data_IF_716299921616
#
_entry.id   IF_716299921616
#
_cell.length_a   1.000
_cell.length_b   1.000
_cell.length_c   1.000
_cell.angle_alpha   90.00
_cell.angle_beta   90.00
_cell.angle_gamma   90.00
#
_symmetry.space_group_name_H-M   'P 1'
#
loop_
_entity.id
_entity.type
_entity.pdbx_description
1 polymer ?
#
# COMPACT_ATOMS: atom_id res chain seq x y z
N UNK A 1 30.18 5.47 -61.15
CA UNK A 1 29.05 5.65 -60.45
C UNK A 1 28.67 4.21 -59.21
N UNK A 2 30.01 3.33 -59.54
CA UNK A 2 29.81 2.00 -58.93
C UNK A 2 30.47 1.86 -57.69
N UNK A 3 31.11 2.86 -57.13
CA UNK A 3 31.80 2.86 -55.53
C UNK A 3 31.51 3.49 -54.56
N UNK A 4 30.66 4.66 -54.76
CA UNK A 4 30.08 5.12 -53.57
C UNK A 4 29.10 4.02 -52.85
N UNK A 5 28.54 3.42 -53.96
CA UNK A 5 27.36 2.39 -53.16
C UNK A 5 27.87 1.36 -52.85
N UNK A 6 29.36 0.49 -53.12
CA UNK A 6 29.96 -0.71 -52.42
C UNK A 6 30.39 0.55 -50.92
N UNK A 7 30.81 1.34 -51.21
CA UNK A 7 31.66 1.98 -50.04
C UNK A 7 30.59 2.33 -48.78
N UNK A 8 29.39 2.89 -48.95
CA UNK A 8 28.18 3.30 -48.86
C UNK A 8 27.85 1.97 -48.16
N UNK A 9 27.34 0.83 -48.89
CA UNK A 9 27.37 -0.39 -48.38
C UNK A 9 28.17 -0.95 -47.25
N UNK A 10 29.78 -0.99 -47.30
CA UNK A 10 30.49 -1.74 -46.39
C UNK A 10 30.52 -0.87 -45.04
N UNK A 11 30.50 0.26 -44.96
CA UNK A 11 30.10 1.24 -43.97
C UNK A 11 28.83 0.96 -43.21
N UNK A 12 28.03 0.83 -43.84
CA UNK A 12 26.67 0.73 -42.95
C UNK A 12 26.26 -1.00 -42.56
N UNK A 13 26.85 -1.51 -43.73
CA UNK A 13 26.51 -3.06 -42.97
C UNK A 13 26.51 -3.45 -41.62
N UNK A 14 28.06 -3.43 -40.91
CA UNK A 14 27.90 -3.45 -39.80
C UNK A 14 26.74 -2.95 -38.75
N UNK A 15 26.75 -2.10 -38.98
CA UNK A 15 25.54 -0.94 -38.27
C UNK A 15 24.34 -1.62 -38.26
N UNK A 16 24.03 -2.19 -39.44
CA UNK A 16 22.80 -2.35 -39.75
C UNK A 16 22.25 -4.27 -38.93
N UNK A 17 23.79 -4.66 -38.84
CA UNK A 17 24.02 -6.20 -38.14
C UNK A 17 23.98 -5.98 -36.92
N UNK A 18 24.54 -4.40 -36.24
CA UNK A 18 24.86 -4.47 -34.72
C UNK A 18 22.84 -4.19 -34.15
N UNK A 19 22.15 -3.34 -35.27
CA UNK A 19 20.67 -3.04 -35.41
C UNK A 19 19.99 -4.16 -35.17
N UNK A 20 20.11 -5.31 -36.11
CA UNK A 20 18.99 -6.36 -36.10
C UNK A 20 19.50 -7.43 -35.05
N UNK A 21 21.10 -7.21 -34.41
CA UNK A 21 21.32 -8.01 -33.25
C UNK A 21 20.40 -7.43 -31.94
N UNK A 22 20.60 -6.40 -32.11
CA UNK A 22 19.88 -5.99 -30.63
C UNK A 22 18.16 -5.94 -30.83
N UNK A 23 17.75 -5.67 -31.73
CA UNK A 23 16.38 -5.77 -32.51
C UNK A 23 15.92 -7.17 -31.90
N UNK A 24 16.85 -8.29 -32.34
CA UNK A 24 16.92 -9.63 -31.91
C UNK A 24 16.79 -9.77 -30.52
N UNK A 25 17.81 -9.34 -29.89
CA UNK A 25 18.17 -9.39 -28.27
C UNK A 25 16.74 -8.91 -27.54
N UNK A 26 16.52 -7.42 -28.04
CA UNK A 26 14.98 -7.09 -27.54
C UNK A 26 13.45 -8.27 -27.80
N UNK A 27 13.59 -8.47 -29.46
CA UNK A 27 12.83 -9.43 -29.41
C UNK A 27 12.68 -11.02 -28.75
N UNK A 28 13.81 -11.17 -28.33
CA UNK A 28 14.37 -12.28 -27.45
C UNK A 28 13.61 -12.10 -26.11
N UNK A 29 14.19 -10.85 -25.55
CA UNK A 29 13.91 -10.47 -24.42
C UNK A 29 12.53 -10.39 -23.88
N UNK A 30 11.48 -9.75 -25.37
CA UNK A 30 10.32 -9.72 -25.08
C UNK A 30 9.52 -11.05 -25.21
N UNK A 31 10.33 -12.50 -25.72
CA UNK A 31 9.97 -13.17 -26.32
C UNK A 31 10.12 -14.56 -25.16
N UNK A 32 11.38 -14.26 -24.68
CA UNK A 32 11.56 -14.89 -23.35
C UNK A 32 11.29 -14.06 -22.13
N UNK A 33 10.68 -13.32 -21.80
CA UNK A 33 9.92 -12.14 -20.72
C UNK A 33 8.37 -12.49 -21.17
N UNK A 34 8.08 -12.92 -22.37
CA UNK A 34 6.67 -13.54 -21.85
C UNK A 34 7.05 -14.93 -21.66
N UNK A 35 7.53 -15.54 -20.48
CA UNK A 35 6.86 -16.89 -19.75
C UNK A 35 5.83 -17.78 -20.75
N UNK A 36 6.22 -19.09 -21.06
CA UNK A 36 5.32 -19.93 -21.45
C UNK A 36 4.09 -19.98 -20.71
N UNK A 37 2.96 -19.50 -21.14
CA UNK A 37 1.63 -19.36 -20.20
C UNK A 37 1.28 -20.59 -19.96
N UNK A 38 1.45 -20.91 -19.32
CA UNK A 38 0.36 -22.44 -18.25
C UNK A 38 0.42 -22.47 -17.13
N UNK A 39 0.40 -20.88 -16.37
CA UNK A 39 0.82 -20.90 -14.81
C UNK A 39 0.65 -19.42 -14.69
N UNK A 40 0.06 -19.01 -13.53
CA UNK A 40 -0.30 -17.46 -13.44
C UNK A 40 0.71 -17.03 -12.51
N UNK A 41 1.64 -18.23 -11.81
CA UNK A 41 3.11 -18.07 -11.67
C UNK A 41 2.84 -16.27 -10.37
N UNK A 42 1.34 -16.61 -9.61
CA UNK A 42 1.40 -15.30 -9.12
C UNK A 42 2.38 -14.87 -7.65
N UNK A 43 3.04 -16.00 -7.44
CA UNK A 43 3.18 -16.05 -6.00
C UNK A 43 5.64 -16.56 -6.46
N UNK A 44 5.42 -15.81 -8.12
CA UNK A 44 6.82 -16.91 -7.90
C UNK A 44 7.96 -15.58 -7.31
N UNK A 45 8.81 -15.98 -6.61
CA UNK A 45 10.28 -15.97 -5.65
C UNK A 45 10.02 -16.06 -4.43
N UNK A 46 8.33 -16.20 -4.22
CA UNK A 46 8.17 -17.15 -2.86
C UNK A 46 8.97 -18.41 -2.26
N UNK A 47 9.61 -18.24 -1.01
CA UNK A 47 10.50 -18.56 -0.14
C UNK A 47 10.17 -19.69 1.10
N UNK A 48 9.51 -20.91 0.64
CA UNK A 48 8.77 -21.81 1.38
C UNK A 48 10.21 -22.35 2.11
N UNK A 49 10.90 -22.14 2.04
CA UNK A 49 12.61 -22.74 3.12
C UNK A 49 12.84 -21.89 3.95
N UNK A 50 12.34 -20.11 3.63
CA UNK A 50 12.83 -19.14 4.57
C UNK A 50 11.44 -18.39 5.33
N UNK A 51 10.70 -18.43 4.77
CA UNK A 51 9.11 -17.85 5.18
C UNK A 51 8.20 -18.44 5.59
N UNK A 52 6.78 -18.64 6.01
CA UNK A 52 5.87 -19.27 6.16
C UNK A 52 5.14 -18.27 5.22
N UNK A 53 3.72 -19.40 4.95
CA UNK A 53 3.14 -19.04 4.23
C UNK A 53 1.97 -18.33 4.47
N UNK A 54 0.84 -17.22 4.59
CA UNK A 54 -0.09 -17.04 4.92
C UNK A 54 -1.40 -16.50 4.05
N UNK A 55 -2.52 -17.00 4.51
CA UNK A 55 -3.44 -16.86 3.62
C UNK A 55 -4.64 -15.80 4.85
N UNK A 56 -5.34 -14.63 3.83
CA UNK A 56 -5.62 -14.13 4.60
C UNK A 56 -7.37 -14.13 4.43
N UNK A 57 -8.45 -14.30 5.05
CA UNK A 57 -9.58 -14.08 4.35
C UNK A 57 -10.37 -12.50 4.97
N UNK A 58 -11.05 -12.36 4.25
CA UNK A 58 -12.24 -10.73 5.23
C UNK A 58 -13.73 -10.65 4.00
N UNK A 59 -14.14 -11.09 5.04
CA UNK A 59 -15.94 -10.82 4.66
C UNK A 59 -16.30 -9.60 4.58
N UNK A 60 -16.15 -8.56 4.78
CA UNK A 60 -16.58 -7.15 4.82
C UNK A 60 -16.32 -6.41 5.91
N UNK A 61 -16.15 -7.70 7.53
CA UNK A 61 -16.03 -7.00 8.81
C UNK A 61 -14.93 -7.46 9.39
N UNK A 62 -15.15 -8.58 8.77
CA UNK A 62 -13.50 -9.73 9.83
C UNK A 62 -12.98 -9.77 9.09
N UNK A 63 -11.50 -9.49 9.22
CA UNK A 63 -10.32 -10.06 8.59
C UNK A 63 -9.59 -11.17 9.44
N UNK A 64 -9.55 -12.86 9.07
CA UNK A 64 -8.68 -13.62 9.43
C UNK A 64 -7.52 -13.95 9.31
N UNK A 65 -6.89 -14.42 9.28
CA UNK A 65 -5.45 -15.10 8.82
C UNK A 65 -4.95 -16.39 9.40
N UNK A 66 -4.86 -16.83 8.35
CA UNK A 66 -4.27 -18.64 8.55
C UNK A 66 -2.55 -19.09 8.38
N UNK A 67 -1.88 -19.12 8.97
CA UNK A 67 0.09 -19.36 9.00
C UNK A 67 -0.18 -20.56 8.83
N UNK A 68 0.29 -21.12 7.76
CA UNK A 68 1.00 -22.41 7.22
C UNK A 68 2.50 -22.39 7.48
N UNK A 69 3.06 -23.24 8.50
CA UNK A 69 4.43 -23.71 9.02
C UNK A 69 4.85 -24.86 8.38
N UNK A 70 4.10 -25.89 7.93
CA UNK A 70 4.51 -27.11 7.67
C UNK A 70 5.17 -27.11 5.86
N UNK A 71 6.60 -27.44 5.68
CA UNK A 71 7.28 -26.56 4.37
C UNK A 71 6.69 -27.87 3.63
N UNK A 72 6.08 -28.90 3.58
CA UNK A 72 5.68 -29.77 2.61
C UNK A 72 4.60 -29.46 1.98
N UNK A 73 3.66 -28.79 2.98
CA UNK A 73 2.20 -28.36 2.58
C UNK A 73 1.93 -26.96 1.90
N UNK A 74 3.41 -26.06 2.27
CA UNK A 74 3.48 -25.08 1.72
C UNK A 74 3.80 -24.71 0.45
N UNK A 75 4.89 -25.90 0.07
CA UNK A 75 5.35 -25.98 -1.28
C UNK A 75 4.34 -26.81 -2.42
N UNK A 76 3.72 -27.07 -1.75
CA UNK A 76 2.16 -27.80 -2.61
C UNK A 76 1.43 -26.78 -2.96
N UNK A 77 0.99 -26.04 -1.48
CA UNK A 77 -0.17 -25.09 -1.84
C UNK A 77 0.60 -23.73 -2.82
N UNK A 78 1.48 -23.38 -2.60
CA UNK A 78 2.16 -22.26 -3.46
C UNK A 78 2.14 -23.11 -5.13
N UNK A 79 2.96 -24.41 -5.01
CA UNK A 79 2.74 -24.98 -6.93
C UNK A 79 1.32 -24.78 -6.73
N UNK A 80 0.00 -24.73 -6.41
CA UNK A 80 -1.37 -24.91 -6.74
C UNK A 80 -1.35 -23.59 -7.00
N UNK A 81 -1.02 -22.70 -6.45
CA UNK A 81 -1.83 -21.14 -6.87
C UNK A 81 -0.93 -21.19 -7.99
N UNK A 82 0.44 -21.10 -7.90
CA UNK A 82 0.76 -20.61 -8.90
C UNK A 82 0.95 -20.95 -10.28
N UNK A 83 0.06 -22.48 -10.42
CA UNK A 83 -0.60 -23.03 -11.39
C UNK A 83 -1.67 -22.48 -12.31
N UNK A 84 -2.69 -21.51 -10.98
CA UNK A 84 -4.11 -21.34 -11.42
C UNK A 84 -3.78 -20.41 -12.78
N UNK A 85 -4.41 -20.39 -14.07
CA UNK A 85 -4.00 -19.94 -15.27
C UNK A 85 -4.62 -18.31 -15.25
N UNK A 86 -3.66 -17.20 -15.14
CA UNK A 86 -3.71 -15.92 -14.92
C UNK A 86 -3.25 -15.28 -16.19
N UNK A 87 -4.34 -14.29 -16.74
CA UNK A 87 -3.78 -13.60 -17.60
C UNK A 87 -3.41 -11.41 -17.15
N UNK A 88 -3.10 -10.99 -17.86
CA UNK A 88 -2.70 -9.59 -17.32
C UNK A 88 -3.81 -8.65 -17.71
N UNK A 89 -4.36 -8.18 -16.51
CA UNK A 89 -5.62 -7.64 -16.33
C UNK A 89 -5.23 -5.61 -16.33
N UNK A 90 -6.09 -5.24 -16.99
CA UNK A 90 -6.15 -3.38 -16.59
C UNK A 90 -6.71 -3.25 -15.16
N UNK A 91 -5.81 -2.37 -14.63
CA UNK A 91 -5.91 -1.70 -13.13
C UNK A 91 -7.76 -1.35 -12.78
N UNK A 92 -8.46 -1.27 -13.82
CA UNK A 92 -9.70 -0.19 -13.72
C UNK A 92 -10.28 -2.27 -13.66
N UNK A 93 -9.84 -3.16 -13.61
CA UNK A 93 -10.57 -4.22 -12.81
C UNK A 93 -10.50 -4.33 -11.52
N UNK A 94 -10.16 -4.07 -10.56
CA UNK A 94 -9.96 -4.04 -9.25
C UNK A 94 -11.08 -3.08 -8.48
N UNK A 95 -11.65 -2.11 -9.22
CA UNK A 95 -13.45 -1.88 -9.23
C UNK A 95 -14.27 -2.66 -9.26
N UNK A 96 -13.88 -4.15 -9.61
CA UNK A 96 -14.79 -5.28 -9.98
C UNK A 96 -14.85 -6.66 -8.47
N UNK A 97 -13.71 -6.28 -8.14
CA UNK A 97 -13.52 -6.74 -6.74
C UNK A 97 -14.75 -6.65 -5.95
N UNK A 98 -15.11 -7.63 -5.18
CA UNK A 98 -16.26 -7.42 -3.83
C UNK A 98 -16.35 -8.79 -3.16
N UNK A 99 -16.78 -8.58 -1.63
CA UNK A 99 -16.93 -9.53 -0.72
C UNK A 99 -17.19 -11.34 -1.07
N UNK A 100 -16.24 -12.54 -0.81
CA UNK A 100 -15.29 -11.96 -0.21
C UNK A 100 -13.79 -11.86 -0.25
N UNK A 101 -12.95 -10.90 0.32
CA UNK A 101 -11.71 -11.02 -0.52
C UNK A 101 -11.25 -12.23 0.22
N UNK A 102 -9.85 -12.52 -0.54
CA UNK A 102 -8.94 -13.28 -0.28
C UNK A 102 -7.19 -12.55 -0.22
N UNK A 103 -6.33 -13.19 0.75
CA UNK A 103 -5.19 -12.57 0.54
C UNK A 103 -3.82 -13.51 0.60
N UNK A 104 -2.64 -13.05 0.34
CA UNK A 104 -1.64 -14.35 0.35
C UNK A 104 -0.59 -13.49 0.80
N UNK A 105 0.30 -13.73 1.50
CA UNK A 105 1.52 -13.60 1.85
C UNK A 105 2.29 -14.37 2.15
N UNK A 106 3.64 -14.32 1.71
CA UNK A 106 5.31 -14.62 1.88
C UNK A 106 6.26 -14.15 1.72
N UNK A 107 7.48 -13.94 1.85
CA UNK A 107 8.70 -13.66 2.05
C UNK A 107 9.73 -14.67 1.11
N UNK A 108 10.12 -13.73 0.21
CA UNK A 108 10.95 -14.23 -0.70
C UNK A 108 12.67 -14.68 0.15
N UNK A 109 13.74 -14.89 -0.62
CA UNK A 109 15.03 -15.02 0.04
C UNK A 109 15.46 -14.17 0.48
N UNK A 110 15.33 -12.98 0.00
CA UNK A 110 15.82 -11.47 0.81
C UNK A 110 15.05 -11.74 1.90
N UNK A 111 13.91 -11.77 2.37
CA UNK A 111 13.00 -11.07 3.36
C UNK A 111 11.72 -10.40 2.76
N UNK A 112 12.19 -10.06 1.05
CA UNK A 112 11.08 -9.12 0.71
C UNK A 112 9.63 -9.52 0.78
N UNK A 113 8.42 -8.98 0.88
CA UNK A 113 6.97 -9.24 0.91
C UNK A 113 6.88 -9.52 -0.55
N UNK A 114 6.39 -10.82 -0.79
CA UNK A 114 5.34 -11.08 -1.80
C UNK A 114 3.66 -11.45 -1.48
N UNK A 115 2.83 -10.07 -1.33
CA UNK A 115 1.65 -9.89 -1.11
C UNK A 115 0.78 -10.06 -2.03
N UNK A 116 -0.33 -10.85 -2.72
CA UNK A 116 -1.18 -10.68 -3.49
C UNK A 116 -2.80 -10.41 -2.65
N UNK A 117 -3.46 -9.64 -3.31
CA UNK A 117 -4.82 -9.69 -2.85
C UNK A 117 -5.89 -10.30 -4.28
N UNK A 118 -6.97 -11.60 -3.61
CA UNK A 118 -7.71 -11.28 -4.76
C UNK A 118 -9.52 -11.85 -5.01
N UNK A 119 -10.11 -11.66 -5.03
CA UNK A 119 -11.66 -11.54 -4.92
C UNK A 119 -12.08 -12.11 -6.38
N UNK A 120 -13.24 -12.24 -6.90
CA UNK A 120 -14.02 -12.27 -7.55
C UNK A 120 -13.22 -12.80 -9.43
N UNK A 121 -12.26 -13.57 -9.54
CA UNK A 121 -10.72 -14.06 -10.59
C UNK A 121 -10.53 -12.66 -10.62
N UNK A 122 -10.43 -11.60 -9.90
CA UNK A 122 -9.27 -10.53 -10.00
C UNK A 122 -8.57 -10.73 -9.26
N UNK A 123 -7.13 -10.68 -9.06
CA UNK A 123 -5.62 -10.72 -8.50
C UNK A 123 -4.97 -9.49 -8.41
N UNK A 124 -4.57 -9.03 -7.28
CA UNK A 124 -3.63 -8.02 -7.43
C UNK A 124 -2.47 -8.50 -6.48
N UNK A 125 -0.86 -8.15 -7.68
CA UNK A 125 0.02 -8.22 -6.99
C UNK A 125 0.66 -6.97 -5.89
N UNK A 126 1.43 -7.43 -5.20
CA UNK A 126 2.00 -5.71 -4.30
C UNK A 126 2.71 -4.79 -5.22
N UNK A 127 2.94 -5.20 -6.24
CA UNK A 127 4.01 -4.30 -7.58
C UNK A 127 3.28 -3.62 -8.27
N UNK A 128 1.50 -3.84 -8.10
CA UNK A 128 0.59 -3.24 -8.50
C UNK A 128 -0.13 -3.79 -9.96
N UNK A 129 0.53 -5.16 -10.57
CA UNK A 129 0.11 -5.94 -11.35
C UNK A 129 -1.09 -6.33 -11.15
N UNK A 130 -1.94 -6.05 -11.64
CA UNK A 130 -3.39 -7.07 -11.85
C UNK A 130 -3.50 -8.12 -13.15
N UNK A 131 -4.98 -9.03 -12.63
CA UNK A 131 -4.52 -10.43 -13.13
C UNK A 131 -6.08 -10.97 -13.05
N UNK A 132 -6.33 -11.60 -14.18
CA UNK A 132 -7.79 -11.98 -14.30
C UNK A 132 -7.43 -14.20 -14.55
N UNK A 133 -8.09 -14.29 -13.28
CA UNK A 133 -8.30 -15.73 -13.60
C UNK A 133 -9.07 -16.36 -12.57
N UNK A 134 -10.28 -17.40 -12.93
CA UNK A 134 -11.30 -17.80 -12.03
C UNK A 134 -10.51 -18.76 -11.32
N UNK A 135 -10.97 -19.10 -10.14
CA UNK A 135 -10.71 -19.97 -8.91
C UNK A 135 -11.29 -20.53 -7.23
N UNK A 136 -11.99 -21.35 -7.27
CA UNK A 136 -12.43 -21.46 -6.34
C UNK A 136 -11.19 -21.38 -4.73
N UNK A 137 -11.11 -19.88 -4.63
CA UNK A 137 -10.25 -19.35 -3.41
C UNK A 137 -10.97 -19.88 -2.25
N UNK A 138 -12.24 -20.02 -1.72
CA UNK A 138 -12.57 -20.73 -0.61
C UNK A 138 -12.21 -21.90 -0.37
N UNK A 139 -11.72 -23.05 -1.63
CA UNK A 139 -11.11 -24.64 -1.09
C UNK A 139 -9.60 -24.09 -0.79
N UNK A 140 -9.25 -22.76 -1.55
CA UNK A 140 -7.94 -23.02 -0.67
C UNK A 140 -7.91 -22.72 0.71
N UNK A 141 -8.81 -22.01 1.21
CA UNK A 141 -8.90 -21.60 2.41
C UNK A 141 -9.01 -22.54 3.36
N UNK A 142 -10.08 -23.49 3.34
CA UNK A 142 -10.75 -24.66 3.88
C UNK A 142 -9.38 -25.69 3.74
N UNK A 143 -8.17 -25.53 3.00
CA UNK A 143 -7.00 -26.45 2.74
C UNK A 143 -6.50 -26.01 3.94
N UNK A 144 -6.50 -24.77 4.46
CA UNK A 144 -5.79 -24.45 5.69
C UNK A 144 -6.40 -24.32 6.93
N UNK A 145 -7.81 -24.93 7.20
CA UNK A 145 -8.42 -25.38 8.14
C UNK A 145 -7.53 -26.28 9.11
N UNK A 146 -7.75 -25.86 10.65
CA UNK A 146 -6.80 -26.16 11.50
C UNK A 146 -5.32 -25.90 11.63
N UNK A 147 -4.76 -24.58 10.97
CA UNK A 147 -3.59 -24.57 11.03
C UNK A 147 -4.00 -22.96 12.30
N UNK A 148 -2.71 -22.39 12.64
CA UNK A 148 -2.61 -21.04 13.60
C UNK A 148 -3.53 -20.36 12.48
N UNK A 149 -4.92 -19.43 13.38
CA UNK A 149 -5.48 -18.72 12.84
C UNK A 149 -5.79 -17.57 14.04
N UNK A 150 -6.03 -16.43 13.63
CA UNK A 150 -5.69 -15.02 14.02
C UNK A 150 -7.25 -13.77 13.66
N UNK A 151 -7.74 -13.91 14.17
CA UNK A 151 -8.94 -12.93 14.28
C UNK A 151 -8.75 -11.41 14.60
N UNK A 152 -7.67 -11.24 15.40
CA UNK A 152 -7.39 -9.80 16.00
C UNK A 152 -7.02 -8.80 15.27
N UNK A 153 -6.47 -9.09 13.55
CA UNK A 153 -6.29 -8.25 12.52
C UNK A 153 -7.29 -7.45 12.09
N UNK A 154 -7.06 -6.52 11.55
CA UNK A 154 -8.12 -5.23 11.22
C UNK A 154 -7.50 -5.04 9.53
N UNK A 155 -8.29 -4.33 8.63
CA UNK A 155 -8.27 -4.34 7.51
C UNK A 155 -6.85 -3.38 6.67
N UNK A 156 -6.18 -3.24 7.65
CA UNK A 156 -4.73 -2.31 7.42
C UNK A 156 -3.94 -3.22 7.12
N UNK A 157 -4.25 -4.35 8.04
CA UNK A 157 -2.55 -5.75 7.87
C UNK A 157 -3.25 -6.63 6.51
N UNK A 158 -3.95 -6.22 5.71
CA UNK A 158 -4.36 -7.13 4.85
C UNK A 158 -3.84 -7.39 3.48
N UNK A 159 -2.76 -7.97 2.64
CA UNK A 159 -2.82 -7.80 1.89
C UNK A 159 -2.73 -6.94 0.47
N UNK A 160 -2.19 -5.75 -0.02
CA UNK A 160 -2.53 -4.68 -0.90
C UNK A 160 -3.91 -3.80 -0.13
N UNK A 161 -4.06 -3.33 1.32
CA UNK A 161 -5.45 -3.09 1.52
C UNK A 161 -5.10 -1.40 1.10
N UNK A 162 -3.66 -0.24 0.89
CA UNK A 162 -3.59 0.53 0.86
C UNK A 162 -3.62 0.88 -1.18
N UNK A 163 -3.82 0.02 -1.82
CA UNK A 163 -4.02 -0.41 -3.28
C UNK A 163 -5.57 -0.71 -3.60
N UNK A 164 -5.84 -1.21 -2.22
CA UNK A 164 -7.64 -1.32 -2.70
C UNK A 164 -8.49 -0.39 -2.01
N UNK A 165 -8.01 0.38 -1.15
CA UNK A 165 -8.52 1.36 -0.74
C UNK A 165 -8.52 2.54 -1.72
N UNK A 166 -8.21 2.78 -2.39
CA UNK A 166 -9.26 3.45 -3.97
C UNK A 166 -9.73 3.03 -4.52
N UNK A 167 -10.45 1.94 -4.50
CA UNK A 167 -11.57 1.18 -5.26
C UNK A 167 -12.69 0.71 -4.28
N UNK A 168 -12.24 0.35 -3.16
CA UNK A 168 -13.23 -0.24 -2.39
C UNK A 168 -13.26 0.62 -0.65
N UNK A 169 -13.83 1.36 -0.09
CA UNK A 169 -13.84 2.23 0.95
C UNK A 169 -13.73 1.20 2.50
N UNK A 170 -14.20 -0.46 2.37
CA UNK A 170 -14.36 -1.21 3.01
C UNK A 170 -12.84 -1.53 3.68
N UNK A 171 -11.56 -0.75 3.14
CA UNK A 171 -10.41 -1.48 3.30
C UNK A 171 -9.82 0.30 4.29
N UNK A 172 -10.49 0.94 4.39
CA UNK A 172 -10.54 2.00 4.99
C UNK A 172 -10.96 1.79 6.59
N UNK A 173 -9.86 1.91 7.64
CA UNK A 173 -10.60 1.65 9.14
C UNK A 173 -10.93 2.87 9.84
N UNK A 174 -12.07 2.75 10.35
CA UNK A 174 -12.79 3.68 10.80
C UNK A 174 -12.10 3.87 11.97
N UNK A 175 -11.56 5.23 12.46
CA UNK A 175 -10.51 5.71 13.41
C UNK A 175 -11.35 5.63 14.70
N UNK A 176 -10.58 5.19 16.43
CA UNK A 176 -11.68 5.76 17.40
C UNK A 176 -11.77 6.76 17.16
N UNK A 177 -12.68 7.34 18.32
CA UNK A 177 -13.27 8.51 18.67
C UNK A 177 -11.96 9.08 19.37
N UNK A 178 -10.69 9.91 18.61
CA UNK A 178 -9.96 10.34 19.31
C UNK A 178 -11.00 11.66 19.73
N UNK A 179 -10.93 11.77 20.97
CA UNK A 179 -11.16 12.93 21.92
C UNK A 179 -10.27 13.98 20.92
N UNK A 180 -11.50 15.00 20.66
CA UNK A 180 -11.14 16.09 19.75
C UNK A 180 -10.07 16.87 20.45
N UNK A 181 -10.24 17.02 21.63
CA UNK A 181 -9.20 17.51 22.72
C UNK A 181 -7.55 16.58 22.55
N UNK A 182 -6.81 16.28 22.35
CA UNK A 182 -5.66 15.65 22.69
C UNK A 182 -5.04 15.87 23.51
N UNK A 183 -3.81 15.01 24.46
CA UNK A 183 -3.93 14.77 25.81
C UNK A 183 -3.27 16.40 26.12
N UNK A 184 -3.62 16.56 27.33
CA UNK A 184 -3.45 18.23 27.73
C UNK A 184 -2.17 18.60 27.89
N UNK A 185 -2.42 19.61 27.43
CA UNK A 185 -0.83 20.57 27.49
C UNK A 185 0.23 19.98 25.91
N UNK A 186 -0.80 19.01 25.29
CA UNK A 186 0.73 18.51 24.31
C UNK A 186 -0.57 19.11 22.99
N UNK A 187 0.23 19.53 22.09
CA UNK A 187 -0.34 20.02 20.25
C UNK A 187 0.38 19.46 19.73
N UNK A 188 0.00 19.17 18.37
CA UNK A 188 0.76 19.00 16.44
C UNK A 188 -0.08 20.10 16.10
N UNK A 189 1.14 20.80 15.01
CA UNK A 189 0.52 21.49 14.21
C UNK A 189 1.29 21.55 12.94
N UNK A 190 0.88 21.90 12.02
CA UNK A 190 1.69 21.44 10.38
C UNK A 190 2.45 23.04 10.75
N UNK A 191 3.76 22.86 10.14
CA UNK A 191 4.64 23.27 9.71
C UNK A 191 4.71 24.27 8.16
N UNK A 192 4.88 23.12 7.84
CA UNK A 192 5.07 22.93 5.81
C UNK A 192 4.40 21.90 5.50
N UNK A 193 4.21 22.21 4.05
CA UNK A 193 3.45 20.84 3.35
C UNK A 193 4.22 21.18 2.45
N UNK A 194 5.14 19.76 1.90
CA UNK A 194 5.81 20.16 0.47
C UNK A 194 4.28 19.38 -0.47
N UNK A 195 5.32 18.44 -1.39
CA UNK A 195 4.36 17.48 -2.42
C UNK A 195 4.25 16.26 -1.85
N UNK A 196 5.32 15.56 -1.49
CA UNK A 196 5.19 14.63 -1.02
C UNK A 196 5.13 14.27 0.62
N UNK A 197 6.14 15.48 1.63
CA UNK A 197 6.43 15.51 2.51
C UNK A 197 5.44 16.42 3.68
N UNK A 198 5.31 16.24 4.75
CA UNK A 198 4.65 17.12 6.04
C UNK A 198 5.60 17.48 6.93
N UNK A 199 5.78 18.77 7.38
CA UNK A 199 6.42 19.10 8.60
C UNK A 199 5.45 19.71 9.30
N UNK A 200 5.59 18.75 10.88
CA UNK A 200 4.68 18.96 11.64
C UNK A 200 5.62 19.74 13.06
N UNK A 201 5.10 20.50 13.96
CA UNK A 201 5.62 21.00 15.31
C UNK A 201 4.83 20.36 16.79
N UNK A 202 5.23 19.60 16.84
CA UNK A 202 5.12 18.87 18.34
C UNK A 202 5.68 19.80 19.22
N UNK A 203 4.55 20.16 20.44
CA UNK A 203 4.38 21.37 21.68
C UNK A 203 4.58 20.51 22.85
N UNK A 204 5.52 20.35 23.30
CA UNK A 204 4.81 19.90 25.41
C UNK A 204 4.74 21.06 26.34
N UNK A 205 3.61 20.91 26.79
CA UNK A 205 3.48 21.87 28.25
C UNK A 205 2.58 20.98 28.78
N UNK A 206 2.44 20.16 28.86
CA UNK A 206 1.93 18.50 29.93
C UNK A 206 2.11 18.84 31.44
N UNK A 207 3.46 19.54 31.53
CA UNK A 207 4.37 19.27 32.85
C UNK A 207 4.80 17.76 33.28
N UNK A 208 4.99 17.07 32.22
CA UNK A 208 5.48 16.01 31.80
C UNK A 208 6.53 15.27 30.23
N UNK A 209 7.40 15.00 30.78
CA UNK A 209 8.13 14.15 29.65
C UNK A 209 7.05 13.49 28.66
N UNK A 210 7.16 14.03 26.90
CA UNK A 210 6.88 13.57 26.31
C UNK A 210 7.02 12.66 25.10
N UNK A 211 6.73 10.53 25.08
CA UNK A 211 8.25 10.27 24.04
C UNK A 211 7.07 10.04 22.97
N UNK A 212 7.38 9.53 21.65
CA UNK A 212 6.85 9.36 20.70
C UNK A 212 7.75 8.38 19.70
N UNK A 213 7.23 7.65 18.69
CA UNK A 213 7.97 6.73 17.62
C UNK A 213 8.17 7.39 16.78
N UNK A 214 8.81 7.07 15.83
CA UNK A 214 8.93 7.26 14.30
C UNK A 214 7.83 7.28 13.45
N UNK A 215 6.76 5.99 14.02
CA UNK A 215 5.60 5.25 13.40
C UNK A 215 4.47 6.63 13.25
N UNK A 216 3.92 6.69 12.24
CA UNK A 216 2.95 7.94 12.12
C UNK A 216 1.84 7.11 11.56
N UNK A 217 0.77 7.85 11.13
CA UNK A 217 -0.78 6.79 10.53
C UNK A 217 -1.37 8.41 9.80
N UNK A 218 -1.73 7.75 8.61
CA UNK A 218 -2.51 9.43 7.88
C UNK A 218 -4.17 8.82 7.95
N UNK A 219 -4.98 9.79 8.49
CA UNK A 219 -6.30 9.70 8.45
C UNK A 219 -7.05 10.73 7.35
N UNK A 220 -7.65 10.53 6.74
CA UNK A 220 -8.87 11.08 6.08
C UNK A 220 -10.08 11.28 6.57
N UNK A 221 -10.85 12.20 6.53
CA UNK A 221 -12.32 12.72 6.67
C UNK A 221 -13.30 12.45 5.81
N UNK A 222 -14.40 11.78 6.05
CA UNK A 222 -15.26 11.30 4.76
C UNK A 222 -16.39 11.34 6.05
N UNK A 223 -17.64 12.22 5.50
CA UNK A 223 -18.92 12.25 6.07
C UNK A 223 -19.23 12.94 7.75
N UNK A 224 -18.06 13.33 8.14
CA UNK A 224 -17.80 14.07 9.34
C UNK A 224 -16.94 13.15 10.11
N UNK A 225 -16.55 11.89 10.01
CA UNK A 225 -15.82 10.78 10.16
C UNK A 225 -14.36 10.56 9.94
N UNK A 226 -13.61 10.21 10.77
CA UNK A 226 -12.11 9.74 10.25
C UNK A 226 -11.86 8.51 10.06
N UNK A 227 -11.19 7.99 9.27
CA UNK A 227 -10.85 6.66 9.06
C UNK A 227 -9.13 6.75 8.27
N UNK A 228 -8.58 6.11 9.01
CA UNK A 228 -7.13 5.45 8.56
C UNK A 228 -7.11 4.96 7.35
N UNK A 229 -6.10 5.68 6.57
CA UNK A 229 -5.88 5.33 5.54
C UNK A 229 -4.95 4.00 5.34
N UNK A 230 -4.54 3.06 4.61
CA UNK A 230 -3.80 1.88 4.90
C UNK A 230 -2.64 2.01 3.66
N UNK A 231 -1.14 1.75 4.34
CA UNK A 231 -0.20 2.45 3.73
C UNK A 231 0.01 1.21 1.93
N UNK A 232 0.56 1.71 0.73
CA UNK A 232 0.35 1.82 -0.30
C UNK A 232 1.47 1.33 -0.63
N UNK A 233 2.80 1.65 0.08
CA UNK A 233 3.94 1.36 -0.41
C UNK A 233 4.11 -0.31 -0.23
N UNK A 234 5.17 -0.96 -0.73
CA UNK A 234 5.42 -2.14 -0.52
C UNK A 234 7.20 -2.41 0.80
N UNK A 235 6.79 -3.24 1.48
CA UNK A 235 8.02 -3.33 2.18
C UNK A 235 8.55 -1.73 3.34
N UNK A 236 7.30 -0.65 3.74
CA UNK A 236 7.91 0.34 4.13
C UNK A 236 8.15 -0.70 5.76
N UNK A 237 8.83 0.26 6.33
CA UNK A 237 9.44 0.03 8.09
C UNK A 237 9.54 1.41 9.05
N UNK A 238 9.68 1.44 9.64
CA UNK A 238 10.18 2.71 10.86
C UNK A 238 11.52 1.92 11.76
N UNK A 239 11.65 2.85 12.36
CA UNK A 239 12.74 2.87 13.17
C UNK A 239 11.83 2.76 14.38
N UNK A 240 12.61 1.85 15.41
CA UNK A 240 11.89 1.50 16.91
C UNK A 240 12.66 2.17 17.05
N UNK A 241 12.25 3.61 17.29
CA UNK A 241 13.15 4.70 18.13
C UNK A 241 12.14 5.38 19.37
N UNK A 242 12.62 5.30 20.49
CA UNK A 242 11.63 6.48 21.49
C UNK A 242 12.42 7.98 21.52
N UNK A 243 11.57 9.04 20.60
CA UNK A 243 12.17 10.61 21.02
C UNK A 243 11.19 10.63 22.39
N UNK A 244 12.23 11.58 23.03
CA UNK A 244 11.82 12.23 24.14
C UNK A 244 12.07 13.38 24.01
N UNK A 245 10.99 14.38 24.07
CA UNK A 245 10.42 15.59 24.33
C UNK A 245 10.01 15.85 25.64
N UNK A 246 11.11 16.85 26.77
CA UNK A 246 10.75 17.34 27.33
C UNK A 246 9.70 18.55 27.76
N UNK A 247 9.10 18.75 29.30
CA UNK A 247 7.75 20.01 29.39
C UNK A 247 8.97 20.93 28.99
N UNK A 248 7.67 22.18 28.22
CA UNK A 248 7.80 23.11 27.57
C UNK A 248 9.01 23.35 26.18
N UNK A 249 9.35 22.12 26.11
CA UNK A 249 10.17 22.37 24.61
C UNK A 249 9.03 21.68 23.15
N UNK A 250 9.46 21.93 22.33
CA UNK A 250 8.84 21.68 20.58
C UNK A 250 10.16 20.68 20.04
N UNK A 251 9.71 20.29 19.00
CA UNK A 251 10.30 19.45 17.88
C UNK A 251 9.66 19.35 16.83
N UNK A 252 9.96 19.77 15.80
CA UNK A 252 9.80 19.92 14.47
C UNK A 252 10.31 18.15 13.30
N UNK A 253 8.84 17.50 12.70
CA UNK A 253 9.01 16.11 12.35
C UNK A 253 8.76 16.77 11.25
N UNK A 254 9.52 15.36 9.97
CA UNK A 254 9.10 15.67 8.83
C UNK A 254 8.77 14.44 8.43
N UNK A 255 7.56 14.01 7.53
CA UNK A 255 7.02 12.58 7.47
C UNK A 255 6.82 12.49 5.81
N UNK A 256 7.22 11.37 5.33
CA UNK A 256 7.34 11.07 3.99
C UNK A 256 5.61 10.40 4.03
N UNK A 257 4.97 11.17 2.97
CA UNK A 257 3.33 10.94 2.65
C UNK A 257 3.29 10.05 1.41
N UNK A 258 5.02 9.67 0.52
CA UNK A 258 4.58 9.05 -0.66
C UNK A 258 4.41 7.82 -0.38
N UNK A 259 4.53 7.57 1.03
CA UNK A 259 3.72 5.95 0.91
C UNK A 259 2.48 5.24 1.42
N UNK A 260 1.73 6.18 1.23
CA UNK A 260 0.12 6.51 0.50
C UNK A 260 -0.06 6.52 -0.68
N UNK A 261 0.91 7.19 -1.74
CA UNK A 261 0.83 7.30 -2.58
C UNK A 261 -0.35 8.62 -2.97
N UNK A 262 -0.54 9.22 -4.11
CA UNK A 262 -1.40 10.13 -4.86
C UNK A 262 -2.77 10.20 -3.78
N UNK A 263 -2.38 11.38 -3.02
CA UNK A 263 -3.62 12.13 -1.88
C UNK A 263 -4.83 12.30 -2.55
N UNK A 264 -5.89 11.81 -3.08
CA UNK A 264 -7.16 12.79 -3.51
C UNK A 264 -7.40 13.65 -2.35
N UNK A 265 -8.01 15.19 -3.23
CA UNK A 265 -8.57 15.86 -2.52
C UNK A 265 -9.76 15.86 -1.22
N UNK A 266 -9.15 16.40 0.02
CA UNK A 266 -9.85 16.41 1.05
C UNK A 266 -9.49 16.82 2.39
N UNK A 267 -10.07 17.00 3.59
CA UNK A 267 -9.37 17.12 4.72
C UNK A 267 -8.41 15.75 5.16
N UNK A 268 -7.05 15.76 5.65
CA UNK A 268 -6.75 15.04 6.43
C UNK A 268 -5.79 15.01 7.29
N UNK A 269 -5.82 14.40 8.31
CA UNK A 269 -4.79 14.48 9.45
C UNK A 269 -3.35 13.40 9.70
N UNK A 270 -2.27 13.54 9.57
CA UNK A 270 -1.19 13.01 10.43
C UNK A 270 -1.49 12.99 11.92
N UNK A 271 -1.24 11.55 11.90
CA UNK A 271 -1.19 11.61 13.23
C UNK A 271 0.42 10.59 13.70
N UNK A 272 0.48 11.01 15.17
CA UNK A 272 1.62 10.58 15.78
C UNK A 272 1.04 9.97 17.28
N UNK A 273 1.20 9.00 17.53
CA UNK A 273 0.65 8.46 18.88
C UNK A 273 -0.83 8.98 18.70
N UNK A 274 -1.05 10.08 19.79
CA UNK A 274 -2.34 10.44 19.65
C UNK A 274 -2.94 11.39 19.32
N UNK A 275 -1.59 12.59 19.17
CA UNK A 275 -1.69 13.67 17.93
C UNK A 275 -2.04 13.67 17.27
N UNK A 276 -2.99 14.46 16.62
CA UNK A 276 -3.47 14.79 15.09
C UNK A 276 -2.71 16.46 14.81
N UNK A 277 -2.57 16.30 13.18
CA UNK A 277 -2.38 17.72 12.63
C UNK A 277 -2.81 17.61 11.54
N UNK A 278 -4.50 18.46 11.28
CA UNK A 278 -5.24 18.43 10.37
C UNK A 278 -4.69 19.27 9.27
N UNK A 279 -4.83 18.99 8.12
CA UNK A 279 -4.41 19.79 6.74
C UNK A 279 -5.20 19.54 5.55
N UNK A 280 -5.47 20.23 4.49
CA UNK A 280 -5.96 20.06 3.31
C UNK A 280 -4.99 19.68 2.41
N UNK A 281 -5.72 19.04 1.28
CA UNK A 281 -5.37 18.10 0.12
C UNK A 281 -6.35 18.70 -1.16
N UNK A 282 -5.89 19.63 -1.99
CA UNK A 282 -6.41 19.85 -2.97
C UNK A 282 -6.46 19.18 -4.25
N UNK A 283 -6.55 19.88 -5.24
CA UNK A 283 -6.01 19.43 -6.71
C UNK A 283 -4.72 19.65 -7.07
N UNK A 284 -3.74 18.85 -6.69
CA UNK A 284 -2.38 18.61 -6.30
C UNK A 284 -1.43 19.34 -5.70
N UNK A 285 -2.36 19.67 -5.09
CA UNK A 285 -1.64 21.01 -4.00
C UNK A 285 -2.42 21.02 -2.46
N UNK A 286 -0.88 20.60 -1.41
CA UNK A 286 -1.51 20.71 0.29
C UNK A 286 -1.37 22.08 0.68
N UNK A 287 -1.97 21.97 1.95
CA UNK A 287 -2.27 23.51 2.86
C UNK A 287 -2.59 23.26 4.24
N UNK A 288 -1.95 23.67 4.67
CA UNK A 288 -2.24 24.02 6.40
C UNK A 288 -3.49 24.35 6.61
N UNK A 289 -4.31 23.96 7.66
CA UNK A 289 -5.79 24.76 8.53
C UNK A 289 -4.85 25.09 9.31
N UNK A 290 -5.06 26.56 9.65
CA UNK A 290 -4.98 27.42 10.58
C UNK A 290 -5.92 27.46 11.46
N UNK A 291 -5.90 27.53 12.55
CA UNK A 291 -7.11 27.37 13.21
C UNK A 291 -7.43 28.62 13.87
N UNK A 292 -8.59 29.49 13.80
CA UNK A 292 -10.02 29.51 14.35
C UNK A 292 -10.99 29.89 13.58
N UNK A 293 -12.02 29.06 13.33
CA UNK A 293 -13.46 29.24 12.63
C UNK A 293 -14.20 30.30 13.98
N UNK A 294 -13.80 31.15 13.89
CA UNK A 294 -14.93 32.31 14.96
C UNK A 294 -16.35 31.91 14.16
N UNK A 295 -16.96 31.22 15.03
CA UNK A 295 -18.42 31.19 14.51
C UNK A 295 -19.16 32.59 14.52
N UNK A 296 -19.54 33.08 13.45
CA UNK A 296 -19.98 34.36 13.63
C UNK A 296 -21.48 34.30 13.91
N UNK A 297 -21.84 34.44 15.30
CA UNK A 297 -23.61 34.58 15.81
C UNK A 297 -24.23 34.79 14.01
N UNK A 298 -24.81 34.07 13.85
CA UNK A 298 -25.93 34.07 12.77
C UNK A 298 -26.93 35.32 12.97
N UNK A 299 -27.14 36.38 12.74
CA UNK A 299 -28.00 37.48 12.78
C UNK A 299 -29.38 36.98 12.18
N UNK A 300 -29.93 36.51 13.10
CA UNK A 300 -31.76 36.11 12.79
C UNK A 300 -32.29 36.99 11.62
N UNK A 301 -33.23 37.24 10.47
CA UNK A 301 -33.49 38.09 10.37
C UNK A 301 -34.52 38.30 10.91
N UNK A 302 -35.33 39.66 11.31
CA UNK A 302 -36.52 40.39 11.35
C UNK A 302 -37.33 39.79 10.42
N UNK A 303 -38.63 39.07 10.30
CA UNK A 303 -39.34 39.02 9.94
C UNK A 303 -40.69 38.52 11.11
#
# INVERSE_FOLDING_TARGET
MKTYKQLWMKKYTPVLIIVLLVLTAILYGIRNGRSNGKGGNILAGASPDTSAFQMYYFDGETVAVRTLYDRGKEKKLIKKINAIPLLEAEESALSQMDIPFYGFWSSNKDGHDISVAASGGVWLKNDGTVYDGNTELSLLWEQMEGNDEDDTLNVLDFPNAGRLSAYHSIFLLKADEQTEEGPEGLTMTVEDIGTSEITVRITNKSGEDFSYGEYFSLQKQIDGQWYTIPVRADNVGFQDIANILPDGESASETYNLDIYGTLEPGVYRLVVETLGAEFLVGHGRMAGIEGELAIEPRKAPFI
#
